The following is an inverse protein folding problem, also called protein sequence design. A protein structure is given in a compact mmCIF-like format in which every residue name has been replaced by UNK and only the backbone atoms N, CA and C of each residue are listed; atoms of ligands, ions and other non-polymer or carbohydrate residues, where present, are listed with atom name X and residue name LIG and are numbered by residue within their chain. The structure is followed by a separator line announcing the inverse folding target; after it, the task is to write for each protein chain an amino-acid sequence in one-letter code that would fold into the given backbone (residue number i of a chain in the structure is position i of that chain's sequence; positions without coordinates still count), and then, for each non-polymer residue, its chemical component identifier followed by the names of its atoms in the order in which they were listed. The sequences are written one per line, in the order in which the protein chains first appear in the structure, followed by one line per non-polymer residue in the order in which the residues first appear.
data_IF_266782230700
#
_entry.id   IF_266782230700
#
_cell.length_a   1.000
_cell.length_b   1.000
_cell.length_c   1.000
_cell.angle_alpha   90.00
_cell.angle_beta   90.00
_cell.angle_gamma   90.00
#
_symmetry.space_group_name_H-M   'P 1'
#
loop_
_entity.id
_entity.type
_entity.pdbx_description
1 polymer ?
#
# COMPACT_ATOMS: atom_id res chain seq x y z
N UNK A 1 -7.47 -13.43 -56.72
CA UNK A 1 -7.81 -12.51 -55.80
C UNK A 1 -7.13 -13.12 -54.42
N UNK A 2 -5.55 -12.86 -54.29
CA UNK A 2 -4.46 -13.54 -53.72
C UNK A 2 -4.95 -13.88 -52.10
N UNK A 3 -4.98 -14.91 -51.16
CA UNK A 3 -4.54 -14.97 -49.70
C UNK A 3 -4.34 -13.96 -49.04
N UNK A 4 -3.23 -13.45 -49.25
CA UNK A 4 -2.53 -12.15 -49.06
C UNK A 4 -3.13 -10.70 -48.88
N UNK A 5 -4.27 -10.82 -49.83
CA UNK A 5 -5.18 -9.97 -50.08
C UNK A 5 -5.81 -9.98 -48.53
N UNK A 6 -6.98 -11.04 -48.59
CA UNK A 6 -7.42 -11.31 -47.32
C UNK A 6 -6.69 -11.54 -45.57
N UNK A 7 -5.16 -12.07 -45.80
CA UNK A 7 -4.55 -11.59 -44.57
C UNK A 7 -4.34 -10.08 -44.52
N UNK A 8 -4.31 -9.30 -45.20
CA UNK A 8 -3.42 -8.05 -45.12
C UNK A 8 -5.02 -7.46 -45.00
N UNK A 9 -6.47 -7.47 -45.57
CA UNK A 9 -7.70 -7.12 -44.78
C UNK A 9 -7.80 -7.80 -42.95
N UNK A 10 -7.54 -8.63 -42.87
CA UNK A 10 -7.71 -9.68 -41.69
C UNK A 10 -6.97 -8.95 -40.26
N UNK A 11 -5.52 -8.22 -40.68
CA UNK A 11 -4.63 -7.56 -40.30
C UNK A 11 -5.37 -5.74 -39.88
N UNK A 12 -5.68 -5.35 -41.11
CA UNK A 12 -5.99 -4.06 -40.78
C UNK A 12 -8.04 -3.93 -40.40
N UNK A 13 -8.51 -5.14 -40.06
CA UNK A 13 -9.68 -5.69 -39.41
C UNK A 13 -9.37 -5.71 -37.86
N UNK A 14 -8.51 -6.28 -37.60
CA UNK A 14 -7.77 -6.33 -36.34
C UNK A 14 -7.10 -5.63 -35.90
N UNK A 15 -6.65 -4.46 -36.51
CA UNK A 15 -5.99 -2.98 -36.13
C UNK A 15 -7.44 -2.10 -36.43
N UNK A 16 -8.73 -2.55 -36.63
CA UNK A 16 -10.24 -1.73 -36.54
C UNK A 16 -10.55 -1.02 -35.24
N UNK A 17 -9.78 -1.41 -34.00
CA UNK A 17 -10.35 -0.82 -32.69
C UNK A 17 -9.15 -0.32 -32.07
N UNK A 18 -8.88 0.98 -32.45
CA UNK A 18 -7.91 1.42 -31.80
C UNK A 18 -8.28 1.94 -30.70
N UNK A 19 -8.69 1.95 -29.45
CA UNK A 19 -8.70 2.74 -28.70
C UNK A 19 -7.57 3.93 -28.46
N UNK A 20 -8.11 5.39 -28.34
CA UNK A 20 -7.02 6.36 -28.49
C UNK A 20 -6.29 6.32 -27.82
N UNK A 21 -4.92 6.80 -28.13
CA UNK A 21 -4.16 7.13 -26.73
C UNK A 21 -4.43 7.84 -25.49
N UNK A 22 -5.25 8.39 -25.56
CA UNK A 22 -5.95 9.13 -24.97
C UNK A 22 -7.20 8.81 -24.32
N UNK A 23 -7.48 7.63 -24.40
CA UNK A 23 -8.65 7.15 -24.11
C UNK A 23 -8.69 6.32 -22.91
N UNK A 24 -7.50 5.57 -22.67
CA UNK A 24 -6.63 4.50 -21.51
C UNK A 24 -5.54 5.55 -20.89
N UNK A 25 -5.52 6.71 -20.96
CA UNK A 25 -4.59 7.61 -20.18
C UNK A 25 -4.34 6.94 -19.40
N UNK A 26 -5.48 7.70 -18.55
CA UNK A 26 -5.23 7.64 -17.12
C UNK A 26 -6.39 7.13 -16.15
N UNK A 27 -7.05 6.13 -16.29
CA UNK A 27 -8.26 6.36 -14.53
C UNK A 27 -7.23 6.97 -13.56
N UNK A 28 -7.24 7.68 -13.08
CA UNK A 28 -6.41 8.09 -12.13
C UNK A 28 -6.88 7.93 -10.75
N UNK A 29 -7.01 7.12 -9.87
CA UNK A 29 -5.27 6.27 -9.97
C UNK A 29 -5.40 5.01 -10.84
N UNK A 30 -4.71 4.70 -11.77
CA UNK A 30 -4.62 3.44 -12.37
C UNK A 30 -4.20 2.18 -11.15
N UNK A 31 -5.28 1.74 -10.62
CA UNK A 31 -5.16 1.02 -9.66
C UNK A 31 -4.06 -0.12 -8.76
N UNK A 32 -4.02 -0.77 -9.75
CA UNK A 32 -2.59 -1.82 -10.08
C UNK A 32 -1.36 -0.98 -9.70
N UNK A 33 -0.91 0.54 -10.40
CA UNK A 33 0.02 0.78 -10.57
C UNK A 33 0.50 1.54 -9.44
N UNK A 34 -0.55 2.53 -9.17
CA UNK A 34 -0.96 3.09 -8.05
C UNK A 34 -0.66 2.17 -6.16
N UNK A 35 -1.04 0.68 -6.59
CA UNK A 35 -0.86 0.12 -5.42
C UNK A 35 0.86 -0.70 -5.44
N UNK A 36 1.20 -0.88 -6.66
CA UNK A 36 2.76 -1.15 -6.51
C UNK A 36 3.25 -0.17 -6.13
N UNK A 37 3.23 1.41 -6.33
CA UNK A 37 3.63 2.59 -6.05
C UNK A 37 4.17 2.72 -4.57
N UNK A 38 2.54 2.84 -4.10
CA UNK A 38 2.66 2.59 -2.72
C UNK A 38 2.76 1.47 -1.81
N UNK A 39 3.28 0.38 -2.12
CA UNK A 39 3.71 -1.23 -1.28
C UNK A 39 4.62 -0.63 -1.63
N UNK A 40 5.62 -0.60 -2.48
CA UNK A 40 7.07 0.04 -2.41
C UNK A 40 7.86 0.67 -1.43
N UNK A 41 6.92 1.79 -1.60
CA UNK A 41 7.41 3.17 -0.65
C UNK A 41 6.97 2.63 0.71
N UNK A 42 6.09 1.79 1.04
CA UNK A 42 5.33 1.70 2.31
C UNK A 42 6.65 0.72 2.47
N UNK A 43 6.81 -0.12 2.15
CA UNK A 43 7.99 -1.52 2.59
C UNK A 43 9.43 -0.35 3.19
N UNK A 44 9.65 0.33 2.47
CA UNK A 44 11.04 1.57 2.43
C UNK A 44 10.70 2.20 3.78
N UNK A 45 9.24 2.68 4.37
CA UNK A 45 9.20 3.84 5.41
C UNK A 45 9.22 2.70 6.41
N UNK A 46 8.47 1.44 6.20
CA UNK A 46 8.96 0.83 7.22
C UNK A 46 9.80 -0.16 8.12
N UNK A 47 10.93 -0.02 7.55
CA UNK A 47 12.55 -0.59 7.52
C UNK A 47 13.17 1.13 7.95
N UNK A 48 12.73 2.29 7.16
CA UNK A 48 12.69 2.91 8.22
C UNK A 48 12.57 4.09 9.18
N UNK A 49 11.06 3.31 9.83
CA UNK A 49 10.46 3.34 10.96
C UNK A 49 11.10 2.46 11.89
N UNK A 50 11.42 1.36 11.62
CA UNK A 50 12.09 0.41 12.35
C UNK A 50 13.26 0.60 13.37
N UNK A 51 13.94 1.31 11.76
CA UNK A 51 15.49 1.74 12.74
C UNK A 51 15.72 2.77 13.09
N UNK A 52 14.65 4.27 13.41
CA UNK A 52 14.57 5.46 13.46
C UNK A 52 13.73 5.02 14.50
N UNK A 53 13.13 4.47 14.69
CA UNK A 53 11.96 3.95 16.38
C UNK A 53 13.07 3.56 17.14
N UNK A 54 13.49 2.46 16.93
CA UNK A 54 15.18 1.45 18.34
C UNK A 54 15.42 2.99 18.32
N UNK A 55 16.13 3.40 17.21
CA UNK A 55 17.17 4.60 17.83
C UNK A 55 16.78 5.69 18.91
N UNK A 56 15.56 5.94 18.34
CA UNK A 56 14.93 6.89 19.62
C UNK A 56 14.73 6.45 20.80
N UNK A 57 14.20 5.16 20.74
CA UNK A 57 13.83 4.55 22.39
C UNK A 57 14.69 4.17 23.14
N UNK A 58 16.30 4.28 22.82
CA UNK A 58 16.98 4.04 23.04
C UNK A 58 17.75 5.16 23.85
N UNK A 59 17.29 6.26 23.52
CA UNK A 59 18.03 7.93 24.26
C UNK A 59 16.97 8.53 24.98
N UNK A 60 15.46 8.12 24.36
CA UNK A 60 14.65 9.02 25.26
C UNK A 60 14.38 8.17 26.93
N UNK A 61 14.14 9.55 27.11
CA UNK A 61 13.93 9.27 28.90
C UNK A 61 12.61 8.82 29.34
N UNK A 62 11.11 8.83 28.10
CA UNK A 62 10.24 8.54 28.57
C UNK A 62 9.63 7.53 28.23
N UNK A 63 9.40 6.24 29.49
CA UNK A 63 9.27 5.08 28.91
C UNK A 63 7.75 4.80 28.38
N UNK A 64 6.89 5.78 28.34
CA UNK A 64 5.46 5.57 27.56
C UNK A 64 6.09 5.95 26.11
N UNK A 65 7.01 6.73 25.79
CA UNK A 65 6.96 6.94 24.19
C UNK A 65 8.21 5.82 23.64
N UNK A 66 9.12 5.61 24.63
CA UNK A 66 9.97 4.18 24.58
C UNK A 66 9.47 2.74 24.09
N UNK A 67 7.83 2.59 24.94
CA UNK A 67 7.27 1.94 24.78
C UNK A 67 6.39 1.81 23.72
N UNK A 68 5.81 2.75 22.82
CA UNK A 68 5.16 3.01 22.51
C UNK A 68 6.35 2.69 20.59
N UNK A 69 7.06 3.20 20.61
CA UNK A 69 8.20 3.38 19.59
C UNK A 69 8.66 1.50 19.44
N UNK A 70 8.90 1.03 20.60
CA UNK A 70 9.36 -0.48 20.35
C UNK A 70 7.90 -1.26 20.20
N UNK A 71 6.51 -1.47 20.43
CA UNK A 71 6.17 -1.91 19.89
C UNK A 71 5.66 -1.55 18.81
N UNK A 72 5.55 -0.40 18.27
CA UNK A 72 5.49 0.10 16.70
C UNK A 72 6.76 -0.34 15.84
N UNK A 73 7.72 -0.78 16.23
CA UNK A 73 8.88 -1.13 15.43
C UNK A 73 8.82 -2.57 15.35
N UNK A 74 7.84 -3.18 16.47
CA UNK A 74 7.60 -5.10 16.19
C UNK A 74 6.55 -5.05 15.15
N UNK A 75 5.74 -3.73 15.00
CA UNK A 75 4.39 -4.08 14.42
C UNK A 75 4.66 -3.38 12.59
N UNK A 76 5.50 -2.93 12.46
CA UNK A 76 6.66 -2.57 11.13
C UNK A 76 6.91 -3.61 10.84
N UNK A 77 7.94 -4.62 11.37
CA UNK A 77 8.89 -5.63 11.18
C UNK A 77 7.37 -6.86 10.97
N UNK A 78 6.53 -7.38 11.04
CA UNK A 78 5.65 -7.88 10.89
C UNK A 78 4.80 -7.40 10.02
N UNK A 79 4.32 -5.97 9.21
CA UNK A 79 4.14 -5.62 8.60
C UNK A 79 4.99 -6.03 7.32
N UNK A 80 6.42 -5.75 7.50
CA UNK A 80 7.01 -6.01 6.19
C UNK A 80 7.28 -7.43 5.94
N UNK A 81 7.04 -8.74 6.60
CA UNK A 81 6.70 -9.65 6.54
C UNK A 81 5.40 -10.06 5.65
N UNK A 82 4.46 -9.29 5.91
CA UNK A 82 2.92 -9.59 5.52
C UNK A 82 3.07 -8.69 3.95
N UNK A 83 3.89 -7.88 3.80
CA UNK A 83 4.23 -7.48 2.19
C UNK A 83 5.07 -8.02 1.47
N UNK A 84 5.92 -8.51 2.01
CA UNK A 84 6.90 -9.86 1.30
C UNK A 84 5.92 -11.27 0.74
N UNK A 85 5.25 -11.87 1.83
CA UNK A 85 4.50 -12.26 1.52
C UNK A 85 2.89 -12.43 0.66
N UNK A 86 2.53 -11.28 0.79
CA UNK A 86 1.49 -11.00 0.26
C UNK A 86 1.35 -9.77 -1.63
N UNK A 87 2.19 -9.39 -1.15
CA UNK A 87 2.52 -7.76 -1.93
C UNK A 87 4.05 -7.67 -2.75
N UNK A 88 4.69 -8.94 -2.90
CA UNK A 88 6.14 -8.90 -3.29
C UNK A 88 5.87 -8.94 -4.79
N UNK A 89 4.91 -9.99 -5.42
CA UNK A 89 4.55 -9.99 -6.92
C UNK A 89 3.73 -9.05 -7.83
N UNK A 90 3.74 -8.83 -8.84
CA UNK A 90 2.91 -8.46 -9.52
C UNK A 90 1.14 -8.72 -9.63
N UNK A 91 1.99 -10.16 -9.86
CA UNK A 91 0.12 -11.06 -9.53
C UNK A 91 -0.20 -10.86 -8.50
N UNK A 92 0.42 -10.71 -7.24
CA UNK A 92 -0.08 -10.94 -6.21
C UNK A 92 -1.47 -9.78 -5.82
N UNK A 93 -0.47 -7.98 -6.31
CA UNK A 93 -1.57 -7.15 -6.45
C UNK A 93 -2.27 -7.29 -7.26
N UNK A 94 -2.21 -7.99 -8.48
CA UNK A 94 -3.53 -8.41 -9.62
C UNK A 94 -4.31 -9.35 -9.04
N UNK A 95 -4.02 -10.22 -8.30
CA UNK A 95 -5.00 -11.62 -7.59
C UNK A 95 -6.03 -10.28 -6.86
N UNK A 96 -5.19 -9.52 -6.05
CA UNK A 96 -5.91 -8.52 -4.69
C UNK A 96 -7.15 -7.82 -5.61
N UNK A 97 -6.98 -7.43 -7.10
CA UNK A 97 -8.15 -6.90 -7.53
C UNK A 97 -8.81 -7.17 -8.42
N UNK A 98 -8.70 -9.09 -7.89
CA UNK A 98 -9.75 -9.94 -9.14
C UNK A 98 -11.05 -10.60 -7.66
N UNK A 99 -12.20 -10.23 -8.10
CA UNK A 99 -12.67 -10.93 -7.10
C UNK A 99 -13.41 -12.65 -6.38
N UNK A 100 -12.35 -13.09 -6.88
CA UNK A 100 -12.09 -14.59 -6.55
C UNK A 100 -11.06 -14.82 -5.56
N UNK A 101 -9.98 -13.51 -5.43
CA UNK A 101 -8.95 -13.87 -3.84
C UNK A 101 -9.91 -13.73 -2.91
N UNK A 102 -9.60 -14.66 -1.93
CA UNK A 102 -10.18 -15.15 -0.93
C UNK A 102 -8.14 -15.10 -0.35
N UNK A 103 -8.24 -14.14 0.68
CA UNK A 103 -6.50 -14.23 1.39
C UNK A 103 -6.25 -15.96 1.98
N UNK A 104 -4.77 -16.20 1.99
CA UNK A 104 -4.80 -17.56 2.28
C UNK A 104 -5.26 -17.73 3.59
N UNK A 105 -5.62 -16.85 4.59
CA UNK A 105 -6.66 -16.79 5.66
C UNK A 105 -8.11 -16.92 4.96
N UNK A 106 -8.43 -17.82 4.55
CA UNK A 106 -9.23 -18.60 3.64
C UNK A 106 -10.85 -17.74 4.73
N UNK A 107 -11.02 -17.11 5.58
CA UNK A 107 -11.91 -16.34 6.24
C UNK A 107 -12.16 -15.31 5.77
N UNK A 108 -11.49 -14.57 5.42
CA UNK A 108 -11.03 -12.41 5.82
C UNK A 108 -10.90 -12.55 3.83
N UNK A 109 -11.92 -11.87 3.94
CA UNK A 109 -11.49 -10.60 2.32
C UNK A 109 -10.73 -9.76 2.97
N UNK A 110 -10.01 -10.34 1.49
CA UNK A 110 -8.63 -8.95 1.28
C UNK A 110 -9.44 -7.78 1.53
N UNK A 111 -9.93 -6.99 0.64
CA UNK A 111 -10.32 -5.62 1.07
C UNK A 111 -10.58 -5.69 3.10
N UNK A 112 -10.91 -6.41 3.96
CA UNK A 112 -10.98 -6.29 5.05
C UNK A 112 -9.90 -6.31 5.95
N UNK A 113 -8.69 -6.73 5.02
CA UNK A 113 -7.60 -6.95 5.63
C UNK A 113 -6.29 -5.46 5.36
N UNK A 114 -6.98 -4.85 4.17
CA UNK A 114 -6.33 -3.77 3.58
C UNK A 114 -7.39 -2.63 4.78
N UNK A 115 -8.39 -2.56 5.28
CA UNK A 115 -9.34 -1.78 6.11
C UNK A 115 -8.47 -1.79 7.53
N UNK A 116 -8.30 -2.84 7.91
CA UNK A 116 -7.88 -3.29 8.84
C UNK A 116 -6.39 -2.32 9.45
N UNK A 117 -5.85 -3.00 8.23
CA UNK A 117 -4.54 -1.83 8.02
C UNK A 117 -4.36 -0.37 8.17
N UNK A 118 -5.71 -0.30 7.34
CA UNK A 118 -5.42 1.57 7.48
C UNK A 118 -6.08 1.78 8.83
N UNK A 119 -7.05 0.92 9.39
CA UNK A 119 -7.15 1.89 11.27
C UNK A 119 -6.02 1.17 12.10
N UNK A 120 -5.38 0.47 11.51
CA UNK A 120 -3.83 0.47 12.47
C UNK A 120 -2.77 1.24 12.39
N UNK A 121 -2.76 1.86 11.02
CA UNK A 121 -1.69 2.73 10.44
C UNK A 121 -2.63 4.34 11.43
N UNK A 122 -4.05 4.57 11.09
CA UNK A 122 -4.50 5.83 12.12
C UNK A 122 -4.48 5.85 13.54
N UNK A 123 -4.43 4.62 14.38
CA UNK A 123 -3.91 4.21 15.63
C UNK A 123 -2.66 5.08 15.95
N UNK A 124 -1.81 4.42 15.10
CA UNK A 124 -0.14 4.28 15.45
C UNK A 124 0.00 6.31 14.58
N UNK A 125 -0.80 6.85 14.23
CA UNK A 125 -0.78 7.95 13.56
C UNK A 125 -1.08 8.86 14.13
N UNK A 126 -2.56 8.84 15.22
CA UNK A 126 -2.94 9.37 16.40
C UNK A 126 -2.02 9.45 17.73
N UNK A 127 -1.60 8.25 18.10
CA UNK A 127 -0.59 7.68 19.35
C UNK A 127 0.46 8.85 19.51
N UNK A 128 1.52 8.65 18.14
CA UNK A 128 2.28 9.30 17.96
C UNK A 128 2.17 10.87 17.57
N UNK A 129 1.17 11.57 17.26
CA UNK A 129 0.89 12.48 17.17
C UNK A 129 0.75 12.99 18.60
N UNK A 130 -0.11 12.45 19.66
CA UNK A 130 -0.52 12.86 20.66
C UNK A 130 1.21 12.77 21.83
N UNK A 131 2.29 11.69 21.18
CA UNK A 131 3.28 11.74 21.98
C UNK A 131 4.24 12.41 21.76
N UNK A 132 3.99 13.27 20.28
CA UNK A 132 4.66 14.14 19.69
C UNK A 132 4.18 15.77 20.48
N UNK A 133 3.12 16.30 20.70
CA UNK A 133 2.37 17.11 21.34
C UNK A 133 2.65 16.76 23.06
N UNK A 134 3.14 15.98 23.47
CA UNK A 134 4.22 15.67 25.14
C UNK A 134 5.37 15.86 25.05
N UNK A 135 5.76 15.42 24.61
CA UNK A 135 7.73 15.58 24.52
C UNK A 135 8.91 16.12 23.03
N UNK A 136 7.58 17.15 22.50
CA UNK A 136 8.50 17.30 21.44
C UNK A 136 8.85 16.66 20.49
N UNK A 137 9.30 15.57 20.87
CA UNK A 137 10.00 14.31 19.71
C UNK A 137 9.93 14.74 18.32
N UNK A 138 10.79 15.45 17.38
CA UNK A 138 10.57 15.37 15.95
C UNK A 138 10.20 14.10 15.19
N UNK A 139 11.02 13.14 15.59
CA UNK A 139 10.52 11.59 15.45
C UNK A 139 9.14 11.40 15.29
N UNK A 140 9.02 11.53 16.88
CA UNK A 140 7.06 11.12 16.77
C UNK A 140 6.30 11.88 15.93
N UNK A 141 6.51 13.17 15.13
CA UNK A 141 6.04 14.13 14.46
C UNK A 141 5.91 13.17 13.14
N UNK A 142 7.36 12.91 12.60
CA UNK A 142 7.59 12.30 10.91
C UNK A 142 6.82 10.82 11.35
N UNK A 143 6.63 9.97 11.97
CA UNK A 143 5.79 8.77 12.15
C UNK A 143 4.58 8.86 12.32
N UNK A 144 3.75 9.60 12.96
CA UNK A 144 2.54 10.52 12.83
C UNK A 144 2.22 10.59 11.60
N UNK A 145 2.95 11.65 10.80
CA UNK A 145 2.83 12.16 9.43
C UNK A 145 3.01 10.34 8.12
N UNK A 146 4.16 9.88 8.79
CA UNK A 146 3.94 8.71 7.73
C UNK A 146 3.10 7.65 7.92
N UNK A 147 2.30 7.44 9.31
CA UNK A 147 1.45 6.43 9.43
C UNK A 147 -0.21 7.16 8.68
N UNK A 148 -0.16 8.47 9.14
CA UNK A 148 -1.48 9.50 8.41
C UNK A 148 -1.09 9.18 6.85
N UNK A 149 0.01 9.20 6.44
CA UNK A 149 0.19 8.93 4.98
C UNK A 149 0.00 7.52 4.18
N UNK A 150 0.45 6.53 5.01
CA UNK A 150 -0.24 4.99 4.63
C UNK A 150 -1.43 4.56 4.85
N UNK A 151 -1.82 5.25 5.78
CA UNK A 151 -3.16 5.15 6.06
C UNK A 151 -4.35 5.74 4.58
N UNK A 152 -4.28 6.78 4.21
CA UNK A 152 -4.67 7.71 3.04
C UNK A 152 -4.43 6.77 1.90
N UNK A 153 -3.08 6.20 1.61
CA UNK A 153 -2.88 5.67 0.48
C UNK A 153 -3.55 4.26 0.58
N UNK A 154 -3.69 3.54 1.29
CA UNK A 154 -4.57 2.07 1.54
C UNK A 154 -5.81 1.96 1.63
N UNK A 155 -6.55 3.51 2.18
CA UNK A 155 -8.16 3.71 2.09
C UNK A 155 -8.24 3.86 0.34
N UNK A 156 -7.29 4.55 -0.46
CA UNK A 156 -7.50 5.09 -1.71
C UNK A 156 -7.20 4.08 -2.38
N UNK A 157 -5.96 2.84 -2.25
CA UNK A 157 -6.04 1.67 -2.63
C UNK A 157 -6.94 0.75 -2.80
N UNK A 158 -7.68 0.51 -1.74
CA UNK A 158 -8.66 0.08 -1.49
C UNK A 158 -9.64 -0.29 -2.49
N UNK A 159 -10.13 -1.38 -3.70
CA UNK A 159 -11.63 -0.89 -4.18
C UNK A 159 -12.84 -1.15 -3.81
N UNK A 160 -13.22 -0.10 -2.73
CA UNK A 160 -14.54 -0.16 -1.77
C UNK A 160 -15.48 0.27 -2.82
N UNK A 161 -15.20 1.06 -3.80
CA UNK A 161 -15.81 1.35 -4.56
C UNK A 161 -15.82 1.03 -6.36
N UNK A 162 -15.77 -0.65 -6.34
CA UNK A 162 -16.35 -1.11 -7.63
C UNK A 162 -17.85 -0.74 -8.28
N UNK A 163 -17.59 -0.40 -9.12
CA UNK A 163 -19.04 -0.30 -10.07
C UNK A 163 -19.11 -1.39 -11.06
#
# INVERSE_FOLDING_TARGET
MSIVLLYIMSETKRRAKDPSIADNFISLPDSPFFLRHVVAINYGGKIYSVLRGIEVALVTKNSMEQALLIIYAVFMILGTYWYTRFWQKDEDIESYYTDKSTHVLTRCSNIGITIGAAFYYLIFAVLFGVSYNTTSTPTCFSLSLWNAWCCANLILATPCWKK
#
